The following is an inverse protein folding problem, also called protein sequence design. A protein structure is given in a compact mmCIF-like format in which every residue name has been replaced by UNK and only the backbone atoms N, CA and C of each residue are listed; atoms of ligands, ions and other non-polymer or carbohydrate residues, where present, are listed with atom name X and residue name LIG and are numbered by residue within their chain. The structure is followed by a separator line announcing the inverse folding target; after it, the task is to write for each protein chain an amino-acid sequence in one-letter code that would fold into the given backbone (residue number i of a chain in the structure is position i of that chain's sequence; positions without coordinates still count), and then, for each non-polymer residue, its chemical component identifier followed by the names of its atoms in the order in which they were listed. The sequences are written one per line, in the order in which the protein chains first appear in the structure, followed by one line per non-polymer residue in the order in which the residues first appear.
data_IF_871849539915
#
_entry.id   IF_871849539915
#
_cell.length_a   1.000
_cell.length_b   1.000
_cell.length_c   1.000
_cell.angle_alpha   90.00
_cell.angle_beta   90.00
_cell.angle_gamma   90.00
#
_symmetry.space_group_name_H-M   'P 1'
#
loop_
_entity.id
_entity.type
_entity.pdbx_description
1 polymer ?
#
# COMPACT_ATOMS: atom_id res chain seq x y z
N UNK A 1 -22.37 -5.10 -7.62
CA UNK A 1 -21.54 -6.10 -8.09
C UNK A 1 -21.00 -5.07 -9.68
N UNK A 2 -19.52 -4.82 -9.64
CA UNK A 2 -19.10 -3.99 -10.36
C UNK A 2 -18.53 -5.23 -11.27
N UNK A 3 -18.79 -4.93 -12.21
CA UNK A 3 -18.69 -6.01 -13.52
C UNK A 3 -17.13 -5.58 -14.50
N UNK A 4 -16.29 -5.97 -13.76
CA UNK A 4 -14.89 -5.91 -14.10
C UNK A 4 -14.89 -7.47 -15.31
N UNK A 5 -15.39 -7.06 -16.12
CA UNK A 5 -15.19 -7.72 -17.04
C UNK A 5 -13.95 -8.34 -18.07
N UNK A 6 -13.20 -9.28 -17.77
CA UNK A 6 -12.29 -9.58 -19.36
C UNK A 6 -12.94 -10.16 -20.49
N UNK A 7 -12.14 -9.79 -21.15
CA UNK A 7 -12.99 -10.06 -22.82
C UNK A 7 -11.77 -11.50 -23.23
N UNK A 8 -12.70 -12.86 -23.41
CA UNK A 8 -11.89 -13.34 -24.13
C UNK A 8 -12.50 -13.81 -25.17
N UNK A 9 -11.36 -13.60 -26.55
CA UNK A 9 -11.96 -13.38 -27.80
C UNK A 9 -11.78 -15.03 -27.92
N UNK A 10 -12.73 -15.49 -28.53
CA UNK A 10 -12.96 -16.85 -29.10
C UNK A 10 -12.84 -16.70 -31.00
N UNK A 11 -12.04 -17.56 -31.45
CA UNK A 11 -11.77 -16.68 -32.84
C UNK A 11 -12.61 -18.54 -33.39
N UNK A 12 -14.07 -18.62 -33.56
CA UNK A 12 -14.30 -19.33 -34.87
C UNK A 12 -13.93 -19.06 -36.53
N UNK A 13 -13.67 -19.75 -37.21
CA UNK A 13 -13.37 -19.79 -38.78
C UNK A 13 -15.21 -20.48 -39.02
N UNK A 14 -15.44 -20.14 -39.99
CA UNK A 14 -16.50 -20.62 -40.63
C UNK A 14 -17.19 -20.38 -41.91
N UNK A 15 -16.16 -21.39 -42.94
CA UNK A 15 -16.96 -20.94 -44.16
C UNK A 15 -16.05 -19.27 -44.59
N UNK A 16 -14.76 -19.64 -44.37
CA UNK A 16 -13.66 -18.63 -44.71
C UNK A 16 -14.49 -17.19 -44.37
N UNK A 17 -15.15 -17.20 -43.30
CA UNK A 17 -15.13 -15.51 -42.54
C UNK A 17 -14.67 -16.15 -41.01
N UNK A 18 -14.21 -15.06 -40.57
CA UNK A 18 -13.74 -14.86 -39.28
C UNK A 18 -14.33 -14.70 -38.53
N UNK A 19 -15.40 -15.69 -37.31
CA UNK A 19 -16.69 -15.33 -36.86
C UNK A 19 -15.76 -14.93 -35.54
N UNK A 20 -15.69 -14.04 -34.77
CA UNK A 20 -14.60 -13.79 -33.40
C UNK A 20 -16.14 -13.40 -32.90
N UNK A 21 -16.69 -14.17 -31.84
CA UNK A 21 -17.55 -14.13 -30.38
C UNK A 21 -16.80 -13.89 -29.32
N UNK A 22 -16.81 -11.92 -28.64
CA UNK A 22 -16.37 -11.98 -27.52
C UNK A 22 -17.24 -12.34 -26.47
N UNK A 23 -16.86 -13.09 -25.92
CA UNK A 23 -17.70 -13.32 -24.38
C UNK A 23 -16.91 -12.79 -23.09
N UNK A 24 -17.85 -11.86 -22.41
CA UNK A 24 -17.60 -10.95 -21.52
C UNK A 24 -17.43 -12.13 -20.29
N UNK A 25 -16.31 -12.46 -19.51
CA UNK A 25 -16.18 -13.33 -18.42
C UNK A 25 -15.85 -12.49 -17.18
N UNK A 26 -16.51 -12.06 -15.74
CA UNK A 26 -15.55 -11.79 -15.04
C UNK A 26 -14.26 -12.24 -14.94
N UNK A 27 -13.61 -11.11 -14.58
CA UNK A 27 -11.95 -10.84 -14.36
C UNK A 27 -11.66 -12.10 -13.12
N UNK A 28 -12.22 -12.44 -11.95
CA UNK A 28 -11.92 -13.38 -11.23
C UNK A 28 -12.46 -14.47 -11.69
N UNK A 29 -13.07 -15.24 -12.89
CA UNK A 29 -13.43 -16.27 -12.85
C UNK A 29 -12.52 -16.58 -14.25
N UNK A 30 -11.73 -15.61 -14.56
CA UNK A 30 -10.58 -15.94 -15.82
C UNK A 30 -9.57 -16.78 -15.00
N UNK A 31 -9.37 -15.57 -13.47
CA UNK A 31 -7.90 -15.59 -13.12
C UNK A 31 -8.27 -17.46 -12.46
N UNK A 32 -9.24 -17.26 -11.52
CA UNK A 32 -9.56 -18.71 -10.91
C UNK A 32 -8.95 -19.78 -11.91
N UNK A 33 -9.78 -20.17 -13.00
CA UNK A 33 -9.43 -20.89 -14.25
C UNK A 33 -8.35 -21.26 -14.82
N UNK A 34 -7.41 -20.44 -14.23
CA UNK A 34 -5.82 -21.06 -14.46
C UNK A 34 -5.01 -20.90 -13.49
N UNK A 35 -5.70 -21.23 -12.32
CA UNK A 35 -4.74 -21.16 -10.59
C UNK A 35 -4.69 -23.02 -10.97
N UNK A 36 -3.80 -23.43 -10.20
CA UNK A 36 -3.99 -24.38 -9.00
C UNK A 36 -4.84 -24.34 -8.10
N UNK A 37 -5.09 -26.02 -7.43
CA UNK A 37 -6.42 -25.29 -5.88
C UNK A 37 -5.81 -24.71 -5.13
N UNK A 38 -4.47 -24.96 -4.78
CA UNK A 38 -3.57 -24.16 -3.71
C UNK A 38 -3.58 -22.75 -4.01
N UNK A 39 -3.27 -22.39 -5.29
CA UNK A 39 -2.72 -20.81 -5.59
C UNK A 39 -4.75 -20.59 -5.36
N UNK A 40 -5.72 -20.99 -5.87
CA UNK A 40 -7.16 -20.40 -6.08
C UNK A 40 -7.45 -20.16 -4.25
N UNK A 41 -7.00 -21.00 -3.14
CA UNK A 41 -7.46 -20.91 -2.10
C UNK A 41 -6.63 -19.47 -1.38
N UNK A 42 -5.39 -19.28 -1.92
CA UNK A 42 -4.58 -18.05 -1.11
C UNK A 42 -5.46 -16.71 -1.83
N UNK A 43 -5.77 -16.99 -3.75
CA UNK A 43 -6.51 -15.58 -4.09
C UNK A 43 -7.90 -15.52 -3.57
N UNK A 44 -8.49 -16.50 -3.04
CA UNK A 44 -9.95 -16.54 -2.39
C UNK A 44 -9.87 -15.61 -1.23
N UNK A 45 -8.85 -15.96 -0.70
CA UNK A 45 -8.24 -15.84 1.01
C UNK A 45 -7.97 -14.21 0.81
N UNK A 46 -7.07 -13.55 -0.14
CA UNK A 46 -6.80 -12.07 -0.32
C UNK A 46 -7.95 -11.11 -0.75
N UNK A 47 -8.95 -12.13 -1.67
CA UNK A 47 -9.78 -11.20 -2.10
C UNK A 47 -10.87 -11.27 -1.47
N UNK A 48 -10.92 -11.95 -0.35
CA UNK A 48 -12.21 -11.72 0.88
C UNK A 48 -11.75 -10.62 1.37
N UNK A 49 -10.75 -10.40 1.84
CA UNK A 49 -9.65 -9.33 2.24
C UNK A 49 -9.47 -8.48 1.28
N UNK A 50 -10.07 -7.79 0.68
CA UNK A 50 -9.85 -6.81 -0.55
C UNK A 50 -10.87 -5.68 0.50
N UNK A 51 -11.73 -6.17 1.18
CA UNK A 51 -12.41 -4.60 1.58
C UNK A 51 -11.70 -3.78 2.58
N UNK A 52 -10.45 -5.01 3.34
CA UNK A 52 -9.70 -4.64 4.43
C UNK A 52 -8.04 -4.60 4.34
N UNK A 53 -7.86 -4.04 2.70
CA UNK A 53 -6.45 -3.77 2.63
C UNK A 53 -6.01 -2.69 3.23
N UNK A 54 -7.23 -1.75 3.41
CA UNK A 54 -6.86 -0.45 4.36
C UNK A 54 -7.16 -0.48 5.68
N UNK A 55 -6.73 -1.65 6.42
CA UNK A 55 -7.05 -1.89 7.51
C UNK A 55 -6.72 -0.69 8.82
N UNK A 56 -5.81 -0.18 8.08
CA UNK A 56 -5.04 0.79 9.29
C UNK A 56 -5.23 2.64 9.09
N UNK A 57 -5.61 3.07 10.09
CA UNK A 57 -6.00 4.29 9.60
C UNK A 57 -4.72 5.55 9.00
N UNK A 58 -5.40 6.60 8.46
CA UNK A 58 -3.70 7.82 8.48
C UNK A 58 -3.35 8.40 9.43
N UNK A 59 -1.73 7.59 9.27
CA UNK A 59 -1.05 8.55 11.03
C UNK A 59 -1.09 10.39 10.69
N UNK A 60 -1.65 10.85 10.01
CA UNK A 60 -1.27 12.71 9.47
C UNK A 60 -2.99 12.84 9.29
N UNK A 61 -2.81 13.76 9.68
CA UNK A 61 -4.57 14.39 9.16
C UNK A 61 -4.64 15.15 7.81
N UNK A 62 -3.85 14.66 6.65
CA UNK A 62 -3.29 15.11 5.30
C UNK A 62 -3.80 13.57 4.41
N UNK A 63 -4.00 14.23 3.43
CA UNK A 63 -3.65 13.37 1.90
C UNK A 63 -2.53 12.78 1.99
N UNK A 64 -1.83 12.41 2.78
CA UNK A 64 -0.02 12.06 2.15
C UNK A 64 -0.10 11.52 1.21
N UNK A 65 -0.82 10.67 0.39
CA UNK A 65 -0.80 9.99 -1.10
C UNK A 65 0.36 10.88 -2.08
N UNK A 66 -0.84 11.94 -2.12
CA UNK A 66 -0.39 12.92 -3.33
C UNK A 66 1.42 13.73 -2.65
N UNK A 67 1.14 13.51 -1.66
CA UNK A 67 3.09 14.31 -1.04
C UNK A 67 4.04 12.94 -0.88
N UNK A 68 3.61 11.92 -1.28
CA UNK A 68 5.11 10.92 -1.16
C UNK A 68 6.00 11.51 -2.00
N UNK A 69 7.19 11.09 -1.63
CA UNK A 69 8.47 11.99 -2.13
C UNK A 69 9.42 10.51 -2.98
N UNK A 70 9.46 9.31 -1.52
CA UNK A 70 9.98 8.12 -2.24
C UNK A 70 8.76 6.95 -1.73
N UNK A 71 8.61 6.45 -3.22
CA UNK A 71 7.93 5.26 -3.00
C UNK A 71 8.47 3.82 -2.33
N UNK A 72 7.34 2.85 -1.89
CA UNK A 72 8.12 1.34 -1.61
C UNK A 72 7.92 1.24 -2.99
N UNK A 73 9.48 -0.34 -2.90
CA UNK A 73 10.13 -0.54 -4.03
C UNK A 73 11.86 -0.51 -4.91
N UNK A 74 12.07 -0.64 -5.24
CA UNK A 74 13.21 -0.69 -6.43
C UNK A 74 13.65 1.41 -6.62
N UNK A 75 14.19 2.05 -6.63
CA UNK A 75 14.75 3.06 -7.15
C UNK A 75 16.68 2.71 -7.77
N UNK A 76 16.56 3.49 -9.29
CA UNK A 76 17.75 3.73 -9.37
C UNK A 76 18.54 4.86 -9.12
N UNK A 77 19.62 5.09 -8.33
CA UNK A 77 19.62 6.23 -7.67
C UNK A 77 20.78 6.53 -9.16
N UNK A 78 20.08 7.77 -9.72
CA UNK A 78 20.90 7.80 -11.52
C UNK A 78 22.54 8.58 -10.94
N UNK A 79 23.07 9.39 -9.96
CA UNK A 79 23.77 9.37 -9.60
C UNK A 79 25.19 8.49 -9.67
N UNK A 80 25.05 7.15 -9.23
CA UNK A 80 25.87 5.76 -8.85
C UNK A 80 24.99 5.12 -10.31
N UNK A 81 24.36 4.80 -10.13
CA UNK A 81 23.49 3.68 -11.36
C UNK A 81 22.79 2.73 -10.52
N UNK A 82 23.32 2.15 -9.63
CA UNK A 82 23.14 1.51 -8.05
C UNK A 82 21.48 1.59 -8.03
N UNK A 83 21.02 0.82 -7.68
CA UNK A 83 19.72 -0.16 -7.39
C UNK A 83 19.07 -0.37 -5.70
N UNK A 84 18.84 0.50 -5.32
CA UNK A 84 18.20 0.93 -3.51
C UNK A 84 17.19 0.19 -3.72
N UNK A 85 16.39 -0.72 -2.62
CA UNK A 85 15.29 -0.75 -2.18
C UNK A 85 14.97 -0.16 -1.12
N UNK A 86 14.09 0.58 -1.48
CA UNK A 86 13.23 1.38 -0.48
C UNK A 86 11.77 0.34 0.45
N UNK A 87 11.71 0.13 1.44
CA UNK A 87 11.30 -0.66 1.97
C UNK A 87 9.96 -0.11 2.59
N UNK A 88 9.49 0.85 2.78
CA UNK A 88 8.76 1.84 3.06
C UNK A 88 8.14 3.03 1.57
N UNK A 89 7.32 4.32 2.67
CA UNK A 89 7.47 5.12 1.54
C UNK A 89 7.84 6.16 2.41
N UNK A 90 8.10 7.51 2.06
CA UNK A 90 8.91 8.36 2.27
C UNK A 90 7.57 9.79 2.24
N UNK A 91 7.15 10.65 2.90
CA UNK A 91 6.01 11.68 2.40
C UNK A 91 6.33 12.76 3.16
N UNK A 92 6.69 13.98 1.91
CA UNK A 92 6.83 15.29 2.70
C UNK A 92 5.44 15.68 3.33
N UNK A 93 5.73 15.98 4.49
CA UNK A 93 4.76 16.74 5.63
C UNK A 93 5.59 17.78 6.50
N UNK A 94 4.83 19.11 6.66
CA UNK A 94 5.02 20.06 7.47
C UNK A 94 5.64 19.79 8.86
N UNK A 95 6.90 20.41 8.99
CA UNK A 95 7.07 19.82 10.24
C UNK A 95 6.84 20.09 11.70
N UNK A 96 6.80 19.64 13.10
CA UNK A 96 5.77 19.26 13.55
C UNK A 96 4.38 19.16 13.97
N UNK A 97 3.47 18.47 12.67
CA UNK A 97 2.36 17.57 12.44
C UNK A 97 2.41 16.52 13.65
N UNK A 98 0.97 16.61 14.18
CA UNK A 98 1.33 15.37 14.99
C UNK A 98 0.90 14.30 13.93
N UNK A 99 1.68 12.73 14.65
CA UNK A 99 1.50 11.76 14.01
C UNK A 99 1.21 10.81 15.06
N UNK A 100 -0.27 10.05 14.83
CA UNK A 100 -1.36 9.10 15.44
C UNK A 100 -0.49 7.90 15.24
N UNK A 101 -0.89 6.90 16.05
CA UNK A 101 -0.62 5.36 15.58
C UNK A 101 -2.10 4.75 14.79
N UNK A 102 -1.52 4.62 13.72
CA UNK A 102 -2.42 4.10 12.31
C UNK A 102 -2.94 2.69 12.80
N UNK A 103 -2.88 2.19 13.86
CA UNK A 103 -3.46 0.74 14.65
C UNK A 103 -3.45 1.04 16.10
N UNK A 104 -4.65 0.02 16.61
CA UNK A 104 -4.97 -0.14 17.90
C UNK A 104 -4.02 -1.20 18.23
N UNK A 105 -2.78 -1.62 19.23
CA UNK A 105 -1.80 -2.02 19.59
C UNK A 105 -0.85 -1.62 20.92
N UNK A 106 0.11 -2.23 20.71
CA UNK A 106 1.03 -1.91 21.52
C UNK A 106 2.69 -1.40 20.82
N UNK A 107 3.30 -0.25 21.57
CA UNK A 107 4.55 0.36 21.09
C UNK A 107 5.77 -1.03 21.64
N UNK A 108 6.27 -1.59 20.46
CA UNK A 108 6.92 -2.77 20.22
C UNK A 108 8.67 -1.98 20.50
N UNK A 109 8.79 -0.96 19.90
CA UNK A 109 10.42 -0.16 19.45
C UNK A 109 10.06 1.12 19.52
N UNK A 110 11.11 2.00 20.33
CA UNK A 110 11.02 3.55 20.39
C UNK A 110 12.90 3.83 20.17
N UNK A 111 13.14 4.23 19.35
CA UNK A 111 14.31 4.71 19.27
C UNK A 111 14.95 5.76 18.32
N UNK A 112 16.57 6.12 18.27
CA UNK A 112 16.61 6.87 17.07
C UNK A 112 18.40 6.17 16.47
N UNK A 113 18.06 6.33 15.38
CA UNK A 113 18.93 5.48 14.30
C UNK A 113 19.48 6.78 13.33
N UNK A 114 20.98 6.35 12.90
CA UNK A 114 21.16 7.41 11.78
C UNK A 114 20.54 7.58 10.76
N UNK A 115 20.04 6.25 10.15
CA UNK A 115 19.18 6.47 9.20
C UNK A 115 17.57 6.98 9.37
N UNK A 116 17.11 5.73 10.30
CA UNK A 116 15.56 6.34 10.76
C UNK A 116 15.28 7.67 11.53
N UNK A 117 16.41 8.11 12.05
CA UNK A 117 16.42 9.25 12.79
C UNK A 117 15.66 9.08 14.42
N UNK A 118 14.79 9.75 14.91
CA UNK A 118 13.84 9.41 15.57
C UNK A 118 12.07 8.36 15.18
N UNK A 119 12.50 6.72 15.57
CA UNK A 119 11.10 6.55 15.58
C UNK A 119 10.39 5.31 16.55
N UNK A 120 9.07 5.01 16.26
CA UNK A 120 8.45 4.28 16.53
C UNK A 120 7.83 3.10 16.39
N UNK A 121 7.77 2.23 16.88
CA UNK A 121 7.57 0.75 16.20
C UNK A 121 5.67 0.36 16.88
N UNK A 122 4.86 -0.12 15.98
CA UNK A 122 3.71 0.02 17.00
C UNK A 122 2.93 -1.49 16.41
N UNK A 123 2.62 -2.27 16.87
CA UNK A 123 1.92 -3.82 16.62
C UNK A 123 0.89 -4.03 17.27
N UNK A 124 0.11 -4.65 16.05
CA UNK A 124 -1.05 -5.08 16.40
C UNK A 124 -1.66 -6.30 16.94
N UNK A 125 -2.36 -7.09 17.27
CA UNK A 125 -2.75 -8.14 17.69
C UNK A 125 -2.60 -9.25 16.60
N UNK A 126 -2.28 -8.81 15.37
CA UNK A 126 -2.14 -9.54 14.17
C UNK A 126 -0.54 -10.18 13.95
N UNK A 127 0.28 -9.40 15.10
CA UNK A 127 1.53 -9.25 14.64
C UNK A 127 2.25 -8.09 13.19
N UNK A 128 1.32 -7.57 12.75
CA UNK A 128 1.46 -6.21 11.86
C UNK A 128 2.07 -5.39 12.76
N UNK A 129 3.40 -4.91 12.14
CA UNK A 129 4.45 -4.11 12.58
C UNK A 129 4.75 -2.79 11.49
N UNK A 130 3.81 -1.49 12.14
CA UNK A 130 4.57 -0.15 11.34
C UNK A 130 5.53 0.33 12.11
N UNK A 131 6.43 1.29 11.72
CA UNK A 131 7.07 1.95 11.80
C UNK A 131 6.95 3.44 10.94
N UNK A 132 7.17 4.08 12.22
CA UNK A 132 7.12 5.43 11.83
C UNK A 132 8.17 6.28 12.12
N UNK A 133 9.04 6.96 11.33
CA UNK A 133 10.66 7.32 11.22
C UNK A 133 10.37 9.00 11.24
N UNK A 134 11.77 9.38 11.10
CA UNK A 134 12.05 10.97 10.58
C UNK A 134 11.29 11.95 11.81
N UNK A 135 11.32 11.41 12.78
CA UNK A 135 10.50 12.15 13.94
C UNK A 135 10.87 13.20 14.63
N UNK A 136 10.50 14.27 14.52
CA UNK A 136 10.94 15.55 15.71
C UNK A 136 11.27 15.18 17.07
N UNK A 137 9.93 14.51 17.51
CA UNK A 137 9.61 14.10 18.74
C UNK A 137 9.03 12.90 19.23
N UNK A 138 8.79 12.34 20.24
CA UNK A 138 8.12 11.01 20.48
C UNK A 138 7.02 11.24 21.90
N UNK A 139 6.40 10.67 21.67
CA UNK A 139 5.67 11.03 22.43
C UNK A 139 4.64 9.90 23.08
N UNK A 140 5.32 8.23 22.97
CA UNK A 140 5.29 7.37 23.65
C UNK A 140 5.87 6.60 24.06
N UNK A 141 6.09 5.45 24.88
CA UNK A 141 7.22 4.40 25.36
C UNK A 141 6.78 3.19 25.08
N UNK A 142 8.31 2.22 24.85
CA UNK A 142 8.22 0.94 24.35
C UNK A 142 6.87 0.22 25.69
N UNK A 143 6.30 -0.42 25.29
CA UNK A 143 4.98 -1.79 25.93
C UNK A 143 3.91 -0.49 26.39
N UNK A 144 3.80 0.71 25.64
CA UNK A 144 2.59 1.69 25.95
C UNK A 144 1.61 0.93 24.69
N UNK A 145 0.12 0.89 25.61
CA UNK A 145 -0.64 0.67 24.44
C UNK A 145 -1.26 2.08 23.64
N UNK A 146 -1.42 1.71 23.07
CA UNK A 146 -1.97 2.89 21.90
C UNK A 146 -3.20 2.35 20.87
N UNK A 147 -3.82 3.49 20.65
CA UNK A 147 -5.02 3.45 20.02
C UNK A 147 -4.75 4.21 18.70
N UNK A 148 -5.64 4.23 17.28
CA UNK A 148 -5.65 5.31 16.37
C UNK A 148 -5.95 6.40 16.56
N UNK A 149 -6.16 7.35 17.97
CA UNK A 149 -6.18 8.26 18.53
C UNK A 149 -5.15 8.80 19.21
N UNK A 150 -4.02 7.92 19.47
CA UNK A 150 -2.62 8.32 20.32
C UNK A 150 -2.23 8.59 19.22
N UNK A 151 -1.77 10.02 19.82
CA UNK A 151 -0.20 10.54 19.31
C UNK A 151 1.34 10.15 19.43
N UNK A 152 1.63 9.77 19.22
CA UNK A 152 2.97 9.17 18.96
C UNK A 152 4.13 9.81 18.85
N UNK A 153 4.15 10.67 18.29
CA UNK A 153 5.30 11.74 18.27
C UNK A 153 4.64 13.11 17.32
N UNK A 154 5.67 13.68 16.44
CA UNK A 154 5.65 14.83 15.44
C UNK A 154 6.54 14.52 14.37
N UNK A 155 5.81 14.75 13.27
CA UNK A 155 6.98 14.87 12.17
C UNK A 155 8.43 15.91 11.99
N UNK A 156 9.30 15.35 11.49
CA UNK A 156 10.87 16.03 11.70
C UNK A 156 11.62 16.06 10.35
N UNK A 157 12.93 16.20 10.51
CA UNK A 157 13.95 16.11 9.33
C UNK A 157 15.20 14.74 9.96
N UNK A 158 15.11 14.21 11.32
CA UNK A 158 15.94 13.35 12.24
C UNK A 158 16.98 12.43 11.10
N UNK A 159 17.57 11.98 11.35
CA UNK A 159 17.92 10.84 10.79
C UNK A 159 19.02 11.37 9.04
N UNK A 160 18.43 10.35 8.38
CA UNK A 160 18.84 10.45 6.90
C UNK A 160 17.80 11.33 6.19
N UNK A 161 16.60 12.01 6.81
CA UNK A 161 16.04 12.71 6.11
C UNK A 161 16.48 13.67 5.30
N UNK A 162 15.80 14.14 4.18
CA UNK A 162 16.97 15.34 3.32
C UNK A 162 15.42 16.20 3.45
N UNK A 163 14.49 16.42 4.18
CA UNK A 163 13.44 17.70 4.45
C UNK A 163 12.89 17.39 5.62
N UNK A 164 11.79 17.89 5.89
CA UNK A 164 10.62 17.50 6.97
C UNK A 164 9.99 16.57 6.19
N UNK A 165 9.57 15.40 7.12
CA UNK A 165 9.27 13.84 6.15
C UNK A 165 8.89 13.17 7.46
N UNK A 166 7.88 11.99 6.87
CA UNK A 166 7.47 11.29 7.61
C UNK A 166 7.83 9.48 6.62
N UNK A 167 8.29 8.84 7.60
CA UNK A 167 8.85 7.59 6.65
C UNK A 167 7.64 6.35 7.38
N UNK A 168 7.08 5.47 6.70
CA UNK A 168 6.07 4.67 7.06
C UNK A 168 7.04 3.45 6.16
N UNK A 169 6.75 2.56 7.29
CA UNK A 169 7.23 1.00 6.90
C UNK A 169 5.89 0.00 7.73
N UNK A 170 5.88 -1.47 6.65
CA UNK A 170 4.70 -2.02 7.06
C UNK A 170 5.24 -3.39 7.46
N UNK A 171 5.36 -4.29 8.05
CA UNK A 171 6.21 -5.55 7.94
C UNK A 171 4.99 -5.91 9.12
N UNK A 172 5.53 -7.58 8.49
CA UNK A 172 4.64 -8.58 9.28
C UNK A 172 4.98 -10.17 8.95
N UNK A 173 5.41 -10.68 9.77
CA UNK A 173 6.45 -11.57 9.77
C UNK A 173 7.86 -11.99 9.22
N UNK A 174 8.94 -10.55 9.37
CA UNK A 174 9.54 -10.37 8.51
C UNK A 174 9.53 -9.99 6.91
N UNK A 175 8.14 -9.84 6.70
CA UNK A 175 8.55 -9.81 5.55
C UNK A 175 7.38 -8.15 5.18
N UNK A 176 8.24 -7.49 4.05
CA UNK A 176 8.09 -5.85 3.88
C UNK A 176 6.33 -5.62 3.09
N UNK A 177 5.31 -4.93 3.32
CA UNK A 177 4.53 -4.22 2.93
C UNK A 177 4.65 -2.89 1.98
N UNK A 178 4.06 -2.94 1.08
CA UNK A 178 3.91 -1.39 0.25
C UNK A 178 2.43 -0.72 1.44
N UNK A 179 2.81 0.41 2.12
CA UNK A 179 1.74 0.84 3.22
C UNK A 179 0.94 1.49 2.16
N UNK A 180 1.07 2.11 1.21
CA UNK A 180 -0.20 2.72 0.23
C UNK A 180 -1.20 1.44 0.64
N UNK A 181 -1.54 0.34 0.26
CA UNK A 181 -2.26 -0.63 0.39
C UNK A 181 -2.97 -1.23 1.46
N UNK A 182 -2.29 -0.58 2.04
CA UNK A 182 -2.59 -0.83 4.03
C UNK A 182 -3.24 -0.11 4.85
N UNK A 183 -2.80 1.42 4.77
CA UNK A 183 -2.94 2.21 5.32
C UNK A 183 -3.59 3.76 4.50
N UNK A 184 -4.36 3.77 5.56
CA UNK A 184 -5.79 5.06 4.74
C UNK A 184 -4.96 6.13 4.72
N UNK A 185 -4.85 6.58 3.29
CA UNK A 185 -4.09 7.84 2.94
C UNK A 185 -5.06 9.43 3.38
N UNK A 186 -6.11 9.04 4.13
CA UNK A 186 -6.65 10.13 4.72
C UNK A 186 -7.36 11.09 4.15
N UNK A 187 -7.67 10.80 2.51
CA UNK A 187 -8.78 10.97 1.70
C UNK A 187 -9.87 9.93 0.85
N UNK A 188 -11.15 10.27 1.72
CA UNK A 188 -12.65 9.21 1.87
C UNK A 188 -12.80 9.99 -0.01
N UNK A 189 -11.88 10.24 -0.81
CA UNK A 189 -12.40 10.79 -2.14
C UNK A 189 -12.07 9.88 -3.41
N UNK A 190 -10.54 9.33 -3.28
CA UNK A 190 -9.98 8.35 -3.84
C UNK A 190 -10.02 6.72 -3.50
N UNK A 191 -9.65 6.70 -2.38
CA UNK A 191 -9.75 5.47 -1.64
C UNK A 191 -10.77 5.21 -0.57
N UNK A 192 -11.55 5.95 -0.50
CA UNK A 192 -13.34 5.75 0.42
C UNK A 192 -14.03 4.62 0.85
N UNK A 193 -13.61 4.13 1.90
CA UNK A 193 -14.10 2.50 2.28
C UNK A 193 -15.34 2.18 1.72
N UNK A 194 -15.42 1.39 0.82
CA UNK A 194 -16.93 0.76 0.26
C UNK A 194 -17.18 1.34 -1.08
N UNK A 195 -16.33 1.94 -1.87
CA UNK A 195 -17.01 2.63 -2.72
C UNK A 195 -16.63 1.71 -3.93
N UNK A 196 -17.81 1.15 -4.91
CA UNK A 196 -17.71 0.24 -5.74
C UNK A 196 -16.43 0.69 -7.25
N UNK A 197 -15.47 -0.37 -7.24
CA UNK A 197 -14.48 -0.15 -8.77
C UNK A 197 -15.16 0.83 -9.61
N UNK A 198 -16.04 0.89 -9.54
CA UNK A 198 -16.76 1.51 -10.95
C UNK A 198 -16.47 2.82 -10.80
N UNK A 199 -15.14 3.68 -10.31
CA UNK A 199 -14.90 4.80 -10.73
C UNK A 199 -13.72 4.38 -12.40
N UNK A 200 -14.29 5.43 -13.13
CA UNK A 200 -14.00 5.22 -14.64
C UNK A 200 -12.22 5.54 -14.74
N UNK A 201 -11.91 6.58 -13.56
CA UNK A 201 -10.66 6.31 -13.04
C UNK A 201 -9.69 5.53 -12.99
N UNK A 202 -10.22 4.73 -11.97
CA UNK A 202 -9.58 3.14 -11.42
C UNK A 202 -9.78 2.45 -12.54
N UNK A 203 -11.20 2.38 -13.45
CA UNK A 203 -10.56 1.67 -14.29
C UNK A 203 -9.67 1.70 -15.45
N UNK A 204 -9.80 2.94 -15.95
CA UNK A 204 -8.43 3.61 -16.70
C UNK A 204 -6.99 3.25 -16.27
N UNK A 205 -6.91 3.41 -14.65
CA UNK A 205 -5.74 2.57 -14.11
C UNK A 205 -5.07 1.58 -14.46
N UNK A 206 -6.09 0.60 -14.04
CA UNK A 206 -5.85 -0.66 -14.57
C UNK A 206 -5.56 -1.02 -16.28
N UNK A 207 -6.46 -0.48 -16.96
CA UNK A 207 -6.58 -0.64 -18.00
C UNK A 207 -5.16 -0.07 -18.59
N UNK A 208 -4.15 0.60 -18.15
CA UNK A 208 -3.59 1.33 -18.45
C UNK A 208 -2.59 0.04 -17.62
N UNK A 209 -2.28 -0.28 -16.38
CA UNK A 209 -1.96 -0.88 -15.97
C UNK A 209 -1.35 -2.58 -16.78
N UNK A 210 -2.59 -2.78 -17.36
CA UNK A 210 -2.64 -4.37 -17.91
C UNK A 210 -1.99 -4.26 -19.20
N UNK A 211 -2.07 -2.67 -19.40
CA UNK A 211 -0.65 -3.00 -21.21
C UNK A 211 0.68 -3.27 -20.82
N UNK A 212 0.96 -3.06 -19.45
CA UNK A 212 2.63 -3.64 -19.23
C UNK A 212 2.89 -5.10 -18.63
N UNK A 213 1.51 -5.36 -18.16
CA UNK A 213 1.23 -6.86 -17.66
C UNK A 213 2.07 -8.20 -18.86
N UNK A 214 3.43 -8.40 -18.60
CA UNK A 214 3.70 -9.05 -19.73
C UNK A 214 4.37 -8.43 -20.01
N UNK A 215 5.57 -7.53 -20.10
CA UNK A 215 6.31 -6.98 -20.77
C UNK A 215 7.99 -7.45 -19.83
N UNK A 216 8.87 -7.87 -20.54
CA UNK A 216 10.41 -7.67 -20.01
C UNK A 216 10.68 -6.98 -19.15
N UNK A 217 10.96 -6.90 -18.36
CA UNK A 217 12.19 -5.52 -17.33
C UNK A 217 13.25 -5.80 -18.06
#
# INVERSE_FOLDING_TARGET
EGNQNSVEVTRTVIADVLNVSVQAKPLRSVILSRMEEDEQEIYEEVYSNRGNLQTYKTPVELNWYAYISTYYGYSVNNGTGQTQLHRGVTVNVRQGTEVKSAMNGFVVDVGYSGTFGNYVVTQDKKGVQIKYAYLQSISVANGQEVTTDTVIGTTGSTGSATGSQLYLELVKDGEYYNPVFYISTGDSGLYGGGGSYDDETVRRLFAEADKYLGMPY
#
